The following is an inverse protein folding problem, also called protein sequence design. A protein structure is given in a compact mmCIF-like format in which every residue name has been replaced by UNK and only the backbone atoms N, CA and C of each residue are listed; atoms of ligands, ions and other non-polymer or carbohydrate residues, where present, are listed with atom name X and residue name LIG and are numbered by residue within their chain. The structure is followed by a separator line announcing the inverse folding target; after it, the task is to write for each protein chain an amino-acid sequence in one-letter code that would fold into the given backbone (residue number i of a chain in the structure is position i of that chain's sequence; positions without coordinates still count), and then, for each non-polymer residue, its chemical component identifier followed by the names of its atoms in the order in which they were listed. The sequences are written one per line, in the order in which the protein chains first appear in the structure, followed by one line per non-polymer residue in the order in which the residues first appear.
data_IF_670986834533
#
_entry.id   IF_670986834533
#
_cell.length_a   1.000
_cell.length_b   1.000
_cell.length_c   1.000
_cell.angle_alpha   90.00
_cell.angle_beta   90.00
_cell.angle_gamma   90.00
#
_symmetry.space_group_name_H-M   'P 1'
#
loop_
_entity.id
_entity.type
_entity.pdbx_description
1 polymer ?
#
# COMPACT_ATOMS: atom_id res chain seq x y z
N UNK A 1 7.96 -16.79 1.83
CA UNK A 1 6.58 -17.20 0.47
C UNK A 1 5.64 -16.49 1.37
N UNK A 2 5.09 -15.40 0.33
CA UNK A 2 4.27 -13.98 0.64
C UNK A 2 3.22 -15.05 -0.29
N UNK A 3 1.80 -15.05 -0.06
CA UNK A 3 0.38 -15.89 -0.73
C UNK A 3 -0.61 -15.21 -0.04
N UNK A 4 -0.97 -14.90 -1.35
CA UNK A 4 -2.71 -13.82 -1.38
C UNK A 4 -3.69 -14.81 -2.60
N UNK A 5 -4.80 -14.57 -2.29
CA UNK A 5 -5.84 -15.48 -3.45
C UNK A 5 -5.47 -15.46 -4.59
N UNK A 6 -4.56 -14.66 -5.01
CA UNK A 6 -4.20 -14.62 -6.75
C UNK A 6 -2.78 -15.26 -7.20
N UNK A 7 -2.26 -15.73 -5.94
CA UNK A 7 -0.75 -16.64 -5.95
C UNK A 7 0.05 -16.77 -5.16
N UNK A 8 1.02 -17.11 -5.18
CA UNK A 8 2.42 -16.96 -4.26
C UNK A 8 3.91 -16.78 -4.93
N UNK A 9 4.36 -15.65 -4.30
CA UNK A 9 5.78 -15.18 -4.64
C UNK A 9 6.91 -15.53 -3.46
N UNK A 10 7.69 -15.77 -3.71
CA UNK A 10 9.09 -16.43 -2.91
C UNK A 10 9.98 -15.20 -3.22
N UNK A 11 10.64 -14.40 -3.84
CA UNK A 11 11.18 -13.02 -4.36
C UNK A 11 10.30 -12.12 -4.47
N UNK A 12 10.76 -10.38 -4.08
CA UNK A 12 10.45 -9.37 -4.64
C UNK A 12 11.00 -8.61 -6.15
N UNK A 13 10.52 -8.70 -6.96
CA UNK A 13 11.47 -8.03 -7.92
C UNK A 13 11.04 -6.41 -8.43
N UNK A 14 12.28 -5.59 -8.19
CA UNK A 14 11.89 -4.01 -7.76
C UNK A 14 12.51 -3.27 -8.94
N UNK A 15 12.19 -1.84 -9.30
CA UNK A 15 12.55 -1.44 -10.11
C UNK A 15 13.64 -0.59 -9.21
N UNK A 16 15.05 0.09 -9.75
CA UNK A 16 15.26 1.56 -8.57
C UNK A 16 15.84 2.13 -10.09
N UNK A 17 15.05 3.32 -9.99
CA UNK A 17 15.44 4.89 -10.45
C UNK A 17 17.01 5.66 -9.90
N UNK A 18 17.36 5.84 -10.88
CA UNK A 18 19.01 7.07 -9.99
C UNK A 18 18.91 7.97 -10.65
N UNK A 19 18.51 9.25 -10.46
CA UNK A 19 19.00 10.55 -11.13
C UNK A 19 20.07 11.07 -10.41
N UNK A 20 21.26 11.34 -11.10
CA UNK A 20 22.33 11.82 -10.50
C UNK A 20 22.71 13.31 -11.89
N UNK A 21 22.66 14.28 -10.92
CA UNK A 21 23.27 15.65 -11.79
C UNK A 21 24.09 16.46 -10.67
N UNK A 22 25.07 17.08 -11.45
CA UNK A 22 25.91 17.91 -10.15
C UNK A 22 26.55 17.43 -9.07
N UNK A 23 26.99 15.94 -9.24
CA UNK A 23 27.02 15.34 -7.87
C UNK A 23 26.06 14.98 -6.66
N UNK A 24 25.14 15.15 -7.08
CA UNK A 24 23.92 15.29 -6.16
C UNK A 24 23.04 13.78 -7.30
N UNK A 25 22.69 13.07 -5.79
CA UNK A 25 21.86 11.74 -6.85
C UNK A 25 20.46 11.53 -5.59
N UNK A 26 19.41 11.17 -6.53
CA UNK A 26 18.05 11.09 -6.07
C UNK A 26 18.12 9.75 -6.44
N UNK A 27 17.33 9.12 -5.67
CA UNK A 27 16.96 7.94 -5.69
C UNK A 27 14.87 7.31 -5.75
N UNK A 28 14.84 6.68 -6.51
CA UNK A 28 13.45 6.04 -6.41
C UNK A 28 12.69 4.26 -6.44
N UNK A 29 11.94 3.96 -5.99
CA UNK A 29 11.68 2.50 -6.57
C UNK A 29 10.62 2.25 -6.38
N UNK A 30 9.93 1.34 -7.54
CA UNK A 30 9.26 0.72 -7.72
C UNK A 30 8.82 -0.80 -7.15
N UNK A 31 7.58 -1.28 -7.26
CA UNK A 31 7.13 -2.61 -8.44
C UNK A 31 6.27 -3.03 -8.92
N UNK A 32 6.83 -3.41 -10.35
CA UNK A 32 5.89 -3.44 -11.08
C UNK A 32 5.30 -4.37 -10.93
N UNK A 33 3.44 -4.51 -11.12
CA UNK A 33 2.48 -5.32 -11.06
C UNK A 33 1.65 -5.61 -12.24
N UNK A 34 1.74 -7.19 -11.81
CA UNK A 34 1.12 -7.97 -13.20
C UNK A 34 -0.53 -7.62 -13.23
N UNK A 35 -1.28 -7.51 -12.18
CA UNK A 35 -2.82 -7.10 -12.14
C UNK A 35 -2.99 -5.86 -13.31
N UNK A 36 -1.82 -5.11 -13.27
CA UNK A 36 -1.85 -3.54 -13.62
C UNK A 36 -0.71 -4.37 -15.30
N UNK A 37 -0.78 -4.93 -15.53
CA UNK A 37 -0.66 -5.27 -16.77
C UNK A 37 1.16 -4.20 -17.10
N UNK A 38 2.20 -4.49 -15.63
CA UNK A 38 3.10 -3.87 -15.50
C UNK A 38 4.28 -5.18 -15.23
N UNK A 39 5.14 -4.89 -16.48
CA UNK A 39 6.32 -6.38 -16.25
C UNK A 39 7.47 -5.05 -16.12
N UNK A 40 8.86 -6.16 -15.49
CA UNK A 40 10.10 -4.84 -15.25
C UNK A 40 10.66 -5.16 -16.86
N UNK A 41 10.58 -4.85 -17.42
CA UNK A 41 10.90 -4.84 -19.27
C UNK A 41 10.07 -3.46 -19.51
N UNK A 42 8.54 -3.54 -19.54
CA UNK A 42 7.63 -2.23 -19.71
C UNK A 42 7.96 -1.31 -18.82
N UNK A 43 8.49 -1.62 -17.54
CA UNK A 43 8.66 -0.50 -16.65
C UNK A 43 10.06 -0.05 -17.07
N UNK A 44 10.86 -0.69 -17.08
CA UNK A 44 12.31 -0.03 -17.70
C UNK A 44 12.27 1.07 -18.87
N UNK A 45 11.43 0.03 -20.02
CA UNK A 45 10.82 0.91 -20.92
C UNK A 45 10.60 1.87 -20.96
N UNK A 46 9.54 2.28 -20.33
CA UNK A 46 8.71 3.57 -19.55
C UNK A 46 9.66 4.38 -19.34
N UNK A 47 10.85 4.38 -18.46
CA UNK A 47 11.76 4.77 -17.60
C UNK A 47 12.62 5.43 -18.93
N UNK A 48 13.46 4.64 -19.14
CA UNK A 48 14.77 5.14 -20.69
C UNK A 48 14.03 5.78 -21.63
N UNK A 49 12.43 5.80 -22.04
CA UNK A 49 11.73 6.83 -23.00
C UNK A 49 11.95 8.59 -22.65
N UNK A 50 11.96 8.55 -21.65
CA UNK A 50 11.84 10.05 -20.71
C UNK A 50 13.26 10.87 -21.20
N UNK A 51 13.07 12.18 -21.44
CA UNK A 51 14.25 13.02 -21.25
C UNK A 51 14.87 12.99 -19.99
N UNK A 52 16.17 13.54 -20.67
CA UNK A 52 16.97 13.14 -19.43
C UNK A 52 16.63 14.12 -18.15
N UNK A 53 16.20 15.74 -18.60
CA UNK A 53 15.77 16.78 -17.63
C UNK A 53 14.59 17.36 -17.45
N UNK A 54 13.54 16.02 -17.39
CA UNK A 54 12.60 15.68 -16.69
C UNK A 54 12.06 16.08 -15.09
N UNK A 55 11.12 16.68 -15.02
CA UNK A 55 10.80 17.53 -13.77
C UNK A 55 9.25 16.79 -13.62
N UNK A 56 9.09 17.11 -12.33
CA UNK A 56 8.05 16.54 -11.50
C UNK A 56 6.42 16.62 -12.01
N UNK A 57 6.13 17.63 -12.63
CA UNK A 57 4.79 18.39 -13.47
C UNK A 57 5.46 18.30 -14.63
N UNK A 58 6.27 17.99 -15.61
CA UNK A 58 6.03 17.06 -16.80
C UNK A 58 5.40 15.75 -16.37
N UNK A 59 6.59 15.11 -15.57
CA UNK A 59 6.65 13.65 -15.31
C UNK A 59 4.76 13.37 -15.30
N UNK A 60 3.94 13.91 -14.71
CA UNK A 60 2.41 13.48 -14.79
C UNK A 60 1.53 13.54 -15.72
N UNK A 61 2.41 14.33 -16.79
CA UNK A 61 1.50 14.28 -18.17
C UNK A 61 2.50 13.64 -18.94
N UNK A 62 3.57 12.71 -18.76
CA UNK A 62 4.31 11.97 -19.80
C UNK A 62 4.40 10.82 -19.56
N UNK A 63 4.22 10.33 -18.29
CA UNK A 63 3.77 8.85 -17.84
C UNK A 63 2.33 9.15 -16.99
N UNK A 64 1.55 7.53 -17.79
CA UNK A 64 0.39 7.63 -16.82
C UNK A 64 0.80 7.16 -15.33
N UNK A 65 -0.47 6.95 -14.56
CA UNK A 65 -0.07 6.61 -13.43
C UNK A 65 0.33 4.82 -13.50
N UNK A 66 1.80 4.65 -12.30
CA UNK A 66 1.66 3.18 -12.56
C UNK A 66 3.59 3.29 -11.67
N UNK A 67 3.84 1.38 -11.50
CA UNK A 67 5.17 1.59 -11.10
C UNK A 67 6.51 2.77 -11.79
N UNK A 68 6.76 2.92 -13.01
CA UNK A 68 7.39 3.79 -13.83
C UNK A 68 7.05 5.28 -13.32
N UNK A 69 5.92 5.96 -13.45
CA UNK A 69 6.11 7.25 -12.97
C UNK A 69 6.35 7.13 -11.37
N UNK A 70 5.85 6.33 -10.82
CA UNK A 70 6.50 6.14 -9.27
C UNK A 70 7.44 5.95 -8.94
N UNK A 71 8.89 5.86 -9.29
CA UNK A 71 9.93 5.42 -9.46
C UNK A 71 10.88 6.86 -9.48
N UNK A 72 10.35 7.33 -11.41
CA UNK A 72 10.79 8.02 -11.65
C UNK A 72 10.61 9.87 -10.34
N UNK A 73 9.08 9.91 -9.94
CA UNK A 73 8.90 10.83 -9.55
C UNK A 73 9.15 11.45 -7.94
N UNK A 74 9.66 9.79 -7.15
CA UNK A 74 9.94 9.92 -5.75
C UNK A 74 11.45 9.86 -6.07
N UNK A 75 12.51 9.48 -6.88
CA UNK A 75 13.84 9.86 -7.50
C UNK A 75 13.77 11.31 -7.57
N UNK A 76 12.56 12.26 -8.23
CA UNK A 76 12.74 13.39 -8.47
C UNK A 76 12.94 14.16 -7.27
N UNK A 77 12.03 13.58 -6.12
CA UNK A 77 11.67 14.44 -4.76
C UNK A 77 12.93 14.09 -4.36
N UNK A 78 13.48 12.97 -4.15
CA UNK A 78 14.73 13.06 -3.01
C UNK A 78 16.05 13.76 -3.78
N UNK A 79 16.31 13.83 -5.13
CA UNK A 79 17.00 14.96 -5.71
C UNK A 79 16.84 16.32 -5.41
N UNK A 80 15.67 16.40 -5.58
CA UNK A 80 15.08 18.14 -4.98
C UNK A 80 15.62 18.33 -3.68
N UNK A 81 15.64 17.41 -2.47
CA UNK A 81 15.69 17.51 -1.33
C UNK A 81 17.78 17.54 -0.87
N UNK A 82 17.81 16.59 -1.64
CA UNK A 82 19.35 16.88 -1.22
C UNK A 82 20.14 17.82 -1.85
N UNK A 83 19.29 18.15 -3.13
CA UNK A 83 20.01 19.46 -3.82
C UNK A 83 20.35 20.74 -2.84
N UNK A 84 18.65 20.90 -2.43
CA UNK A 84 18.72 22.15 -1.90
C UNK A 84 18.86 21.93 -0.40
N UNK A 85 19.65 20.95 0.24
CA UNK A 85 20.09 20.37 1.67
C UNK A 85 18.57 20.53 2.56
N UNK A 86 17.31 20.45 2.09
CA UNK A 86 16.13 19.95 3.21
C UNK A 86 15.60 18.75 2.87
N UNK A 87 14.94 19.01 4.10
CA UNK A 87 13.93 17.49 4.33
C UNK A 87 12.73 17.62 3.51
N UNK A 88 12.26 16.85 2.95
CA UNK A 88 10.44 16.44 1.88
C UNK A 88 9.73 17.75 2.28
N UNK A 89 9.43 17.33 3.53
CA UNK A 89 8.15 17.89 4.62
C UNK A 89 8.33 19.06 4.29
N UNK A 90 9.36 19.86 4.58
CA UNK A 90 9.51 21.43 4.24
C UNK A 90 9.41 21.15 2.68
N UNK A 91 9.65 20.93 1.74
CA UNK A 91 9.98 21.33 -0.15
C UNK A 91 8.45 20.72 -0.09
N UNK A 92 7.81 19.72 0.33
CA UNK A 92 6.16 19.24 0.23
C UNK A 92 4.88 20.63 0.76
N UNK A 93 5.39 21.28 1.64
CA UNK A 93 4.84 21.89 2.70
C UNK A 93 3.90 21.32 3.42
N UNK A 94 4.10 20.01 3.78
CA UNK A 94 3.53 19.20 4.82
C UNK A 94 4.23 19.04 6.34
N UNK A 95 3.53 18.58 7.13
CA UNK A 95 3.66 18.92 8.36
C UNK A 95 4.95 17.67 8.66
N UNK A 96 6.23 17.88 9.59
CA UNK A 96 7.04 16.94 10.23
C UNK A 96 6.12 15.17 10.15
N UNK A 97 6.80 14.26 9.35
CA UNK A 97 6.22 13.10 10.01
C UNK A 97 6.33 12.41 11.16
N UNK A 98 5.51 11.68 11.85
CA UNK A 98 6.11 10.79 12.83
C UNK A 98 5.30 9.74 12.54
N UNK A 99 6.42 8.75 13.85
CA UNK A 99 6.16 7.47 13.41
C UNK A 99 4.64 6.76 13.18
N UNK A 100 4.12 6.04 12.88
CA UNK A 100 2.88 5.09 13.07
C UNK A 100 2.93 3.62 12.82
N UNK A 101 2.11 3.20 13.89
CA UNK A 101 2.13 1.89 13.73
C UNK A 101 1.06 1.26 12.23
N UNK A 102 2.06 0.25 11.72
CA UNK A 102 2.02 -0.51 10.55
C UNK A 102 1.29 -1.50 10.38
N UNK A 103 0.68 -2.26 10.16
CA UNK A 103 -0.11 -3.30 9.86
C UNK A 103 1.11 -4.48 9.72
N UNK A 104 0.92 -5.94 10.06
CA UNK A 104 1.70 -6.80 9.81
C UNK A 104 0.70 -7.96 9.16
N UNK A 105 1.35 -8.35 8.34
CA UNK A 105 0.75 -9.39 7.38
C UNK A 105 0.37 -10.70 7.23
N UNK A 106 -0.13 -11.38 7.32
CA UNK A 106 -0.32 -13.14 7.68
C UNK A 106 -1.07 -13.21 6.53
N UNK A 107 0.16 -14.30 5.38
CA UNK A 107 0.00 -14.55 4.36
C UNK A 107 -1.58 -15.64 4.29
N UNK A 108 -2.20 -15.35 3.16
CA UNK A 108 -2.87 -16.96 3.06
C UNK A 108 -2.23 -18.09 3.18
N UNK A 109 -3.00 -18.73 4.28
CA UNK A 109 -2.28 -20.13 4.70
C UNK A 109 -3.71 -21.26 5.25
N UNK A 110 -2.98 -22.62 5.74
CA UNK A 110 -4.14 -23.36 6.15
C UNK A 110 -4.69 -22.87 7.28
N UNK A 111 -5.41 -23.02 8.05
CA UNK A 111 -5.94 -22.20 9.41
C UNK A 111 -4.90 -22.58 10.42
N UNK A 112 -4.38 -23.40 10.33
CA UNK A 112 -3.49 -23.98 11.52
C UNK A 112 -2.24 -23.22 11.56
N UNK A 113 -1.35 -23.20 10.34
CA UNK A 113 -0.49 -22.10 10.30
C UNK A 113 -0.57 -20.72 10.40
N UNK A 114 -2.18 -20.44 9.91
CA UNK A 114 -2.73 -19.09 10.41
C UNK A 114 -2.53 -18.94 11.66
N UNK A 115 -3.24 -19.77 12.44
CA UNK A 115 -3.61 -20.03 13.82
C UNK A 115 -1.33 -19.82 14.67
N UNK A 116 -0.72 -20.59 14.15
CA UNK A 116 0.80 -20.66 14.47
C UNK A 116 1.66 -18.62 14.15
N UNK A 117 1.23 -18.33 13.17
CA UNK A 117 1.39 -17.07 12.40
C UNK A 117 1.13 -16.02 13.34
N UNK A 118 -0.58 -15.75 13.73
CA UNK A 118 -1.05 -15.05 14.37
C UNK A 118 -0.36 -15.14 16.43
N UNK A 119 -0.20 -15.95 16.30
CA UNK A 119 0.50 -16.16 17.89
C UNK A 119 1.40 -15.71 18.40
N UNK A 120 2.54 -16.01 17.19
CA UNK A 120 3.87 -15.42 17.02
C UNK A 120 3.98 -13.95 17.01
N UNK A 121 3.06 -13.55 16.41
CA UNK A 121 2.70 -11.73 16.17
C UNK A 121 0.95 -11.02 16.95
N UNK A 122 1.22 -12.02 18.07
CA UNK A 122 0.18 -11.44 18.82
C UNK A 122 0.63 -10.03 19.97
N UNK A 123 1.37 -9.91 19.79
CA UNK A 123 1.89 -9.00 20.53
C UNK A 123 1.54 -7.03 19.82
N UNK A 124 1.30 -7.76 18.64
CA UNK A 124 1.44 -6.68 17.24
C UNK A 124 0.13 -6.06 17.81
N UNK A 125 -0.38 -4.10 17.41
CA UNK A 125 -1.65 -4.16 18.09
C UNK A 125 -2.41 -4.19 16.62
N UNK A 126 -2.26 -4.53 15.14
CA UNK A 126 -3.12 -4.57 14.03
C UNK A 126 -2.27 -5.41 13.06
N UNK A 127 -3.07 -6.68 12.59
CA UNK A 127 -2.87 -7.56 12.12
C UNK A 127 -3.71 -7.65 10.91
N UNK A 128 -3.10 -7.56 9.49
CA UNK A 128 -3.45 -7.77 8.45
C UNK A 128 -3.82 -9.11 7.77
N UNK A 129 -4.80 -9.68 7.24
CA UNK A 129 -5.19 -11.45 7.05
C UNK A 129 -5.56 -11.06 5.83
N UNK A 130 -4.54 -12.26 4.86
CA UNK A 130 -4.84 -12.46 3.13
C UNK A 130 -6.15 -13.40 3.37
N UNK A 131 -7.06 -12.88 3.35
CA UNK A 131 -7.79 -13.85 3.04
C UNK A 131 -8.20 -14.12 0.84
N UNK A 132 -9.99 -14.13 0.76
CA UNK A 132 -10.42 -14.35 -0.67
C UNK A 132 -10.58 -16.06 -1.54
N UNK A 133 -11.09 -16.32 -0.59
CA UNK A 133 -11.59 -17.79 -0.86
C UNK A 133 -13.08 -18.45 -0.30
N UNK A 134 -13.69 -19.44 -0.48
CA UNK A 134 -14.87 -19.64 -0.10
C UNK A 134 -15.15 -20.19 1.69
N UNK A 135 -13.71 -20.81 1.75
CA UNK A 135 -13.04 -21.05 3.20
C UNK A 135 -12.60 -20.29 3.82
N UNK A 136 -12.69 -19.07 4.00
CA UNK A 136 -12.31 -18.22 4.72
C UNK A 136 -12.08 -17.88 6.24
N UNK A 137 -13.63 -18.52 6.19
CA UNK A 137 -14.01 -18.52 7.86
C UNK A 137 -13.51 -19.52 9.12
N UNK A 138 -12.92 -20.78 8.63
CA UNK A 138 -11.92 -20.97 9.56
C UNK A 138 -10.27 -20.33 9.92
N UNK A 139 -9.87 -19.82 8.49
CA UNK A 139 -9.08 -19.21 8.91
C UNK A 139 -8.93 -17.88 10.15
N UNK A 140 -10.05 -17.20 9.66
CA UNK A 140 -10.06 -15.67 10.71
C UNK A 140 -10.49 -15.84 11.78
N UNK A 141 -11.12 -17.57 12.13
CA UNK A 141 -11.32 -18.12 13.73
C UNK A 141 -9.85 -18.33 13.99
N UNK A 142 -9.24 -18.86 13.00
CA UNK A 142 -7.63 -19.12 13.72
C UNK A 142 -6.85 -18.14 14.07
N UNK A 143 -6.87 -16.58 13.40
CA UNK A 143 -6.20 -15.69 13.62
C UNK A 143 -6.66 -15.46 14.89
N UNK A 144 -7.99 -15.34 14.96
CA UNK A 144 -8.74 -14.08 16.39
C UNK A 144 -7.79 -15.24 17.52
N UNK A 145 -8.19 -16.52 17.53
CA UNK A 145 -7.78 -17.25 18.43
C UNK A 145 -6.25 -17.34 18.93
N UNK A 146 -5.66 -16.66 17.80
CA UNK A 146 -4.39 -16.88 17.88
C UNK A 146 -3.60 -15.32 18.78
N UNK A 147 -4.56 -14.51 18.14
CA UNK A 147 -4.34 -12.89 18.01
C UNK A 147 -5.54 -12.30 18.62
N UNK A 148 -5.65 -12.84 20.38
CA UNK A 148 -7.45 -12.59 20.34
C UNK A 148 -7.34 -10.85 20.68
N UNK A 149 -6.27 -10.27 21.12
CA UNK A 149 -6.20 -8.86 21.52
C UNK A 149 -5.60 -7.79 20.10
N UNK A 150 -5.11 -8.36 19.18
CA UNK A 150 -5.10 -7.51 18.08
C UNK A 150 -6.31 -6.92 17.16
N UNK A 151 -6.26 -5.81 16.77
CA UNK A 151 -7.13 -5.02 15.54
C UNK A 151 -7.03 -6.13 14.33
N UNK A 152 -7.79 -6.62 13.75
CA UNK A 152 -8.23 -7.41 12.37
C UNK A 152 -8.75 -6.37 11.73
N UNK A 153 -7.68 -6.24 10.55
CA UNK A 153 -8.18 -5.86 9.13
C UNK A 153 -8.02 -6.83 7.98
N UNK A 154 -8.67 -7.31 7.04
CA UNK A 154 -8.50 -8.42 6.32
C UNK A 154 -8.87 -7.81 5.07
N UNK A 155 -8.04 -8.46 3.87
CA UNK A 155 -7.99 -7.85 2.64
C UNK A 155 -7.97 -9.36 1.61
N UNK A 156 -9.25 -9.06 1.17
CA UNK A 156 -9.90 -10.16 0.00
C UNK A 156 -8.87 -10.48 -1.56
N UNK A 157 -8.72 -9.28 -1.60
CA UNK A 157 -7.78 -9.10 -2.89
C UNK A 157 -8.68 -9.60 -4.41
N UNK A 158 -9.93 -8.88 -4.30
CA UNK A 158 -10.49 -9.20 -5.07
C UNK A 158 -11.31 -11.02 -4.86
N UNK A 159 -11.22 -11.49 -4.30
CA UNK A 159 -11.22 -12.80 -4.32
C UNK A 159 -13.04 -13.50 -3.83
N UNK A 160 -13.90 -12.81 -3.15
CA UNK A 160 -15.09 -12.77 -3.13
C UNK A 160 -16.17 -11.78 -4.25
N UNK A 161 -17.14 -12.41 -4.27
CA UNK A 161 -18.33 -11.89 -4.62
C UNK A 161 -19.56 -11.32 -3.96
N UNK A 162 -20.40 -11.20 -3.88
CA UNK A 162 -21.36 -10.14 -3.33
C UNK A 162 -22.08 -11.02 -2.76
N UNK A 163 -22.46 -12.38 -3.29
CA UNK A 163 -23.23 -13.10 -1.87
C UNK A 163 -22.16 -13.43 -1.05
N UNK A 164 -20.73 -14.31 -1.60
CA UNK A 164 -20.22 -14.38 -0.30
C UNK A 164 -19.98 -13.47 0.46
N UNK A 165 -19.59 -12.21 0.25
CA UNK A 165 -19.60 -11.43 0.76
C UNK A 165 -20.31 -10.82 2.06
N UNK A 166 -21.67 -10.88 1.80
CA UNK A 166 -22.58 -10.87 2.26
C UNK A 166 -23.00 -12.07 3.79
N UNK A 167 -22.81 -13.16 3.16
CA UNK A 167 -22.82 -14.32 4.16
C UNK A 167 -21.40 -14.12 5.51
N UNK A 168 -20.33 -13.50 4.53
CA UNK A 168 -19.41 -13.57 5.43
C UNK A 168 -19.67 -11.84 6.08
N UNK A 169 -19.87 -11.30 6.09
CA UNK A 169 -20.18 -9.78 6.79
C UNK A 169 -20.31 -9.67 8.17
N UNK A 170 -21.21 -10.67 8.51
CA UNK A 170 -21.96 -10.48 10.11
C UNK A 170 -20.84 -11.99 10.91
N UNK A 171 -20.12 -12.77 10.52
CA UNK A 171 -19.06 -13.05 10.90
C UNK A 171 -18.07 -12.29 11.53
N UNK A 172 -17.61 -11.87 10.39
CA UNK A 172 -16.85 -10.62 10.23
C UNK A 172 -16.81 -9.82 11.49
N UNK A 173 -17.82 -9.32 11.53
CA UNK A 173 -18.18 -8.14 12.17
C UNK A 173 -18.04 -9.13 13.96
N UNK A 174 -18.39 -10.25 14.17
CA UNK A 174 -18.56 -11.33 15.36
C UNK A 174 -16.85 -11.03 15.86
N UNK A 175 -15.73 -11.51 14.69
CA UNK A 175 -14.46 -11.80 14.86
C UNK A 175 -13.95 -10.45 14.70
N UNK A 176 -14.97 -9.30 15.30
CA UNK A 176 -14.04 -7.92 15.47
C UNK A 176 -13.20 -7.55 14.16
N UNK A 177 -13.87 -7.42 13.13
CA UNK A 177 -12.35 -6.97 11.92
C UNK A 177 -13.23 -5.93 12.27
N UNK A 178 -12.22 -4.66 11.79
CA UNK A 178 -12.32 -3.29 11.82
C UNK A 178 -12.40 -2.96 10.09
N UNK A 179 -11.97 -3.65 9.15
CA UNK A 179 -12.02 -3.40 7.77
C UNK A 179 -12.32 -4.28 6.86
N UNK A 180 -12.61 -4.45 5.56
CA UNK A 180 -12.83 -5.14 4.35
C UNK A 180 -11.95 -4.44 3.16
N UNK A 181 -11.00 -5.11 3.10
CA UNK A 181 -10.30 -4.43 1.70
C UNK A 181 -10.19 -5.47 0.53
N UNK A 182 -11.11 -4.57 -0.29
CA UNK A 182 -11.15 -4.84 -2.08
C UNK A 182 -11.70 -6.16 -2.08
N UNK A 183 -13.18 -6.50 -1.08
CA UNK A 183 -14.21 -8.04 -1.24
C UNK A 183 -13.84 -8.51 -2.56
N UNK A 184 -14.69 -7.94 -3.68
CA UNK A 184 -14.64 -7.84 -4.75
C UNK A 184 -13.77 -6.97 -6.06
N UNK A 185 -13.82 -7.78 -6.82
CA UNK A 185 -13.33 -7.93 -8.14
C UNK A 185 -13.97 -5.97 -8.36
N UNK A 186 -12.48 -5.52 -9.18
CA UNK A 186 -12.80 -3.91 -9.47
C UNK A 186 -13.66 -3.61 -10.61
N UNK A 187 -13.90 -4.59 -11.45
CA UNK A 187 -14.82 -4.35 -12.48
C UNK A 187 -16.02 -4.83 -11.94
N UNK A 188 -16.26 -5.31 -10.87
CA UNK A 188 -17.99 -5.95 -10.56
C UNK A 188 -18.03 -5.15 -8.84
N UNK A 189 -16.97 -4.40 -8.93
CA UNK A 189 -17.73 -3.79 -7.38
C UNK A 189 -18.94 -2.74 -7.60
N UNK A 190 -19.35 -2.59 -8.74
CA UNK A 190 -21.08 -2.12 -8.32
C UNK A 190 -21.91 -2.75 -7.73
N UNK A 191 -21.93 -4.26 -7.58
CA UNK A 191 -22.48 -4.89 -7.00
C UNK A 191 -22.65 -4.61 -5.13
N UNK A 192 -21.41 -4.00 -4.86
CA UNK A 192 -21.49 -3.02 -3.67
C UNK A 192 -22.92 -2.48 -3.37
N UNK A 193 -23.26 -1.45 -4.60
CA UNK A 193 -24.44 -0.77 -3.84
C UNK A 193 -25.36 -1.23 -3.62
N UNK A 194 -25.95 -1.31 -2.08
CA UNK A 194 -27.09 -1.63 -1.78
C UNK A 194 -27.16 -2.97 -0.68
N UNK A 195 -26.12 -3.24 -0.79
CA UNK A 195 -25.47 -4.53 -0.28
C UNK A 195 -24.98 -3.91 1.11
N UNK A 196 -26.16 -4.57 2.34
CA UNK A 196 -25.49 -4.39 3.75
C UNK A 196 -24.22 -4.67 4.22
N UNK A 197 -23.92 -3.20 4.63
CA UNK A 197 -22.09 -3.23 4.87
C UNK A 197 -21.73 -2.72 6.45
N UNK A 198 -21.88 -3.55 7.71
CA UNK A 198 -22.25 -3.98 8.85
C UNK A 198 -20.73 -3.16 9.43
N UNK A 199 -19.56 -2.89 8.60
CA UNK A 199 -18.19 -2.58 8.71
C UNK A 199 -17.77 -1.94 7.29
N UNK A 200 -16.47 -1.30 7.67
CA UNK A 200 -16.16 -0.62 6.70
C UNK A 200 -15.69 -1.14 5.20
N UNK A 201 -15.66 -0.99 4.13
CA UNK A 201 -15.11 -1.21 2.79
C UNK A 201 -13.78 -0.24 2.48
N UNK A 202 -13.15 -0.94 2.10
CA UNK A 202 -11.92 -0.06 1.64
C UNK A 202 -11.14 -0.99 -0.02
N UNK A 203 -11.08 0.64 -0.81
CA UNK A 203 -11.22 0.13 -2.09
C UNK A 203 -9.18 -0.12 -2.62
N UNK A 204 -8.82 -0.98 -2.80
CA UNK A 204 -7.37 -1.15 -3.39
C UNK A 204 -7.13 -1.07 -4.60
N UNK A 205 -7.57 -1.97 -5.55
CA UNK A 205 -7.51 -2.09 -6.45
C UNK A 205 -8.22 -1.53 -7.51
N UNK A 206 -9.34 -1.28 -7.13
CA UNK A 206 -10.55 0.06 -7.18
C UNK A 206 -9.83 1.79 -7.40
N UNK A 207 -8.66 1.75 -6.99
CA UNK A 207 -8.67 2.91 -6.68
C UNK A 207 -7.27 3.14 -6.73
N UNK A 208 -6.69 3.93 -8.10
CA UNK A 208 -5.56 4.30 -8.88
C UNK A 208 -5.11 5.56 -8.42
N UNK A 209 -6.05 6.89 -8.81
CA UNK A 209 -5.21 7.72 -8.62
C UNK A 209 -6.46 9.26 -8.40
N UNK A 210 -6.55 9.82 -8.16
CA UNK A 210 -7.94 11.12 -8.16
C UNK A 210 -8.84 11.20 -9.24
N UNK A 211 -9.22 10.16 -10.60
CA UNK A 211 -9.47 9.83 -11.30
C UNK A 211 -10.83 8.74 -10.82
N UNK A 212 -10.39 8.15 -10.55
CA UNK A 212 -11.11 7.03 -9.12
C UNK A 212 -11.78 7.26 -8.53
N UNK A 213 -11.91 8.34 -7.67
CA UNK A 213 -12.74 8.54 -6.54
C UNK A 213 -13.75 8.88 -6.56
N UNK A 214 -14.62 9.58 -8.04
CA UNK A 214 -16.06 9.29 -8.08
C UNK A 214 -16.66 7.89 -8.63
N UNK A 215 -15.84 7.08 -8.79
CA UNK A 215 -16.56 5.57 -9.05
C UNK A 215 -16.15 5.19 -7.66
N UNK A 216 -16.05 5.99 -6.80
CA UNK A 216 -16.03 4.72 -5.23
C UNK A 216 -16.98 5.07 -4.40
N UNK A 217 -17.50 6.79 -4.85
CA UNK A 217 -18.66 7.26 -4.04
C UNK A 217 -20.06 6.25 -4.07
N UNK A 218 -20.10 5.86 -2.64
CA UNK A 218 -21.25 4.85 -2.45
C UNK A 218 -20.84 3.52 -2.42
N UNK A 219 -19.55 2.69 -3.08
CA UNK A 219 -19.36 1.98 -2.64
C UNK A 219 -18.42 1.40 -1.56
N UNK A 220 -17.67 2.50 -1.07
CA UNK A 220 -16.45 2.80 -0.31
C UNK A 220 -16.79 3.51 0.85
N UNK A 221 -16.10 3.24 1.82
CA UNK A 221 -15.74 3.95 3.24
C UNK A 221 -14.22 4.78 3.33
N UNK A 222 -13.26 3.79 2.74
CA UNK A 222 -11.81 3.87 2.87
C UNK A 222 -11.01 3.68 1.10
N UNK A 223 -10.26 4.46 0.59
CA UNK A 223 -9.62 4.60 -0.47
C UNK A 223 -7.84 3.84 0.62
N UNK A 224 -7.26 2.46 -0.21
CA UNK A 224 -6.04 2.41 -0.54
C UNK A 224 -5.35 3.16 -0.97
N UNK A 225 -4.31 4.26 -0.67
CA UNK A 225 -3.17 4.64 -1.76
C UNK A 225 -1.96 3.94 -1.46
N UNK A 226 -1.42 3.71 -2.66
CA UNK A 226 -0.15 2.62 -2.72
C UNK A 226 0.97 3.91 -4.13
N UNK A 227 1.69 4.08 -3.88
CA UNK A 227 2.61 4.71 -4.66
C UNK A 227 2.68 4.20 -6.01
N UNK A 228 2.65 2.88 -6.01
CA UNK A 228 3.05 2.18 -7.11
C UNK A 228 1.32 2.23 -8.20
N UNK A 229 0.47 2.64 -7.39
CA UNK A 229 -0.73 2.97 -7.99
C UNK A 229 -0.86 4.07 -8.42
N UNK A 230 -0.37 5.13 -7.55
CA UNK A 230 -1.01 6.76 -8.02
C UNK A 230 0.25 6.96 -9.09
N UNK A 231 1.18 6.25 -9.23
CA UNK A 231 2.39 6.88 -10.06
C UNK A 231 3.20 7.83 -9.12
N UNK A 232 3.63 7.63 -7.90
CA UNK A 232 4.31 8.61 -7.11
C UNK A 232 3.63 9.54 -5.67
N UNK A 233 4.64 10.24 -5.04
CA UNK A 233 4.50 11.21 -4.22
C UNK A 233 3.44 12.18 -4.32
N UNK A 234 4.09 12.69 -5.60
CA UNK A 234 3.23 14.27 -6.54
C UNK A 234 1.43 13.82 -6.32
N UNK A 235 1.20 12.46 -7.24
CA UNK A 235 -0.29 12.01 -7.35
C UNK A 235 -0.96 11.78 -6.10
N UNK A 236 -0.08 11.02 -5.20
CA UNK A 236 -0.57 10.67 -4.08
C UNK A 236 -0.95 11.73 -2.56
N UNK A 237 0.04 12.31 -2.65
CA UNK A 237 -0.68 14.09 -1.70
C UNK A 237 -1.67 14.57 -2.10
N UNK A 238 -1.99 14.48 -3.91
CA UNK A 238 -3.09 15.19 -4.46
C UNK A 238 -4.68 14.28 -3.96
N UNK A 239 -4.09 13.20 -4.26
CA UNK A 239 -4.98 11.91 -4.04
C UNK A 239 -5.93 11.48 -2.94
N UNK A 240 -4.45 11.96 -1.70
CA UNK A 240 -5.17 12.18 -0.51
C UNK A 240 -6.11 13.05 -0.03
N UNK A 241 -5.81 14.13 -0.30
CA UNK A 241 -6.47 15.65 -0.41
C UNK A 241 -7.70 15.45 -1.11
N UNK A 242 -7.71 15.17 -1.59
CA UNK A 242 -9.00 14.91 -2.55
C UNK A 242 -10.04 13.39 -2.15
N UNK A 243 -9.54 12.82 -2.00
CA UNK A 243 -10.11 11.69 -1.41
C UNK A 243 -11.09 12.08 0.17
N UNK A 244 -10.09 13.00 1.20
CA UNK A 244 -10.88 13.33 2.24
C UNK A 244 -11.96 14.35 2.20
N UNK A 245 -11.60 15.37 1.11
CA UNK A 245 -12.34 15.95 0.65
C UNK A 245 -13.87 15.67 -0.04
N UNK A 246 -13.64 14.52 -0.69
CA UNK A 246 -14.89 13.22 -0.98
C UNK A 246 -15.53 12.84 0.11
N UNK A 247 -15.05 12.58 1.39
CA UNK A 247 -15.81 12.07 2.59
C UNK A 247 -15.03 11.12 2.96
N UNK A 248 -13.83 10.20 1.98
CA UNK A 248 -13.37 9.17 2.60
C UNK A 248 -12.11 9.09 3.61
N UNK A 249 -12.15 8.03 4.39
CA UNK A 249 -10.96 7.66 5.15
C UNK A 249 -10.08 7.27 4.16
N UNK A 250 -8.16 7.22 4.77
CA UNK A 250 -7.73 7.12 4.29
C UNK A 250 -6.93 5.47 4.98
N UNK A 251 -6.12 4.31 3.90
CA UNK A 251 -5.72 3.53 4.25
C UNK A 251 -4.31 3.72 3.53
N UNK A 252 -3.16 3.61 4.29
CA UNK A 252 -2.02 3.98 3.08
C UNK A 252 -1.17 2.19 3.19
N UNK A 253 -1.13 1.76 2.13
CA UNK A 253 -0.70 0.29 1.74
C UNK A 253 0.52 0.43 0.53
N UNK A 254 0.89 -0.58 0.37
CA UNK A 254 1.99 -1.10 -0.42
C UNK A 254 2.32 -2.42 -1.28
N UNK A 255 2.73 -2.43 -2.06
CA UNK A 255 3.87 -3.87 -2.72
C UNK A 255 4.61 -4.28 -1.76
N UNK A 256 4.87 -5.13 -1.63
CA UNK A 256 6.30 -6.33 -1.06
C UNK A 256 7.40 -5.45 -1.98
N UNK A 257 8.34 -4.45 -1.13
CA UNK A 257 9.29 -4.36 -1.58
C UNK A 257 10.27 -3.33 -0.45
N UNK A 258 11.37 -3.05 -0.84
CA UNK A 258 12.33 -2.26 0.03
C UNK A 258 12.50 -1.03 0.71
N UNK A 259 12.82 -0.52 1.48
CA UNK A 259 12.25 0.52 2.37
C UNK A 259 12.53 1.71 1.49
N UNK A 260 13.20 1.43 0.52
CA UNK A 260 12.82 3.01 -0.58
C UNK A 260 11.96 2.94 -1.09
N UNK A 261 10.92 1.68 -1.23
CA UNK A 261 9.63 2.11 -2.03
C UNK A 261 8.62 2.49 -0.72
N UNK A 262 9.27 2.14 0.69
CA UNK A 262 8.03 2.62 1.51
C UNK A 262 8.20 4.14 2.05
N UNK A 263 9.62 4.38 1.59
CA UNK A 263 10.16 5.87 2.39
C UNK A 263 9.13 6.88 2.33
N UNK A 264 8.66 7.37 0.89
CA UNK A 264 8.34 8.39 0.42
C UNK A 264 6.34 8.13 1.00
N UNK A 265 6.35 6.59 1.17
CA UNK A 265 4.85 6.22 1.46
C UNK A 265 4.66 6.75 2.93
N UNK A 266 5.52 6.81 3.96
CA UNK A 266 5.36 7.07 5.01
C UNK A 266 4.93 8.62 5.26
N UNK A 267 5.08 9.77 4.55
CA UNK A 267 4.34 10.84 4.25
C UNK A 267 2.92 10.84 4.44
N UNK A 268 2.70 10.64 3.46
CA UNK A 268 0.84 9.84 2.91
C UNK A 268 0.29 9.00 4.16
N UNK A 269 1.22 8.48 4.72
CA UNK A 269 0.88 7.81 5.70
C UNK A 269 0.32 8.36 7.14
N UNK A 270 0.84 9.68 7.39
CA UNK A 270 -0.11 11.03 8.32
C UNK A 270 -1.56 10.99 8.02
N UNK A 271 -1.78 11.34 9.44
CA UNK A 271 -3.43 11.18 9.45
C UNK A 271 -3.78 10.12 8.41
N UNK A 272 -3.32 8.92 8.26
CA UNK A 272 -4.09 7.87 7.87
C UNK A 272 -4.68 7.42 8.89
N UNK A 273 -5.83 6.28 9.21
CA UNK A 273 -6.68 5.90 10.16
C UNK A 273 -6.22 4.43 10.16
N UNK A 274 -5.42 3.64 8.81
CA UNK A 274 -4.42 2.29 9.03
C UNK A 274 -3.55 2.99 7.77
N UNK A 275 -2.09 2.08 7.96
CA UNK A 275 -1.26 1.54 7.58
C UNK A 275 -0.75 0.30 7.59
N UNK A 276 -0.42 0.19 6.34
CA UNK A 276 0.01 -0.92 5.80
C UNK A 276 1.29 -1.14 4.84
N UNK A 277 2.64 -0.72 6.04
CA UNK A 277 3.70 -0.46 4.80
C UNK A 277 4.51 -1.21 5.66
N UNK A 278 4.78 -3.00 5.71
CA UNK A 278 5.39 -3.96 6.33
C UNK A 278 6.01 -4.68 5.17
N UNK A 279 5.96 -3.42 3.65
CA UNK A 279 6.82 -4.71 2.80
C UNK A 279 8.56 -5.01 3.32
N UNK A 280 9.27 -4.42 3.59
CA UNK A 280 10.49 -4.61 4.34
C UNK A 280 10.93 -5.89 5.23
N UNK A 281 9.57 -5.72 6.14
CA UNK A 281 9.54 -6.60 7.14
C UNK A 281 9.53 -8.42 6.08
N UNK A 282 9.00 -8.58 4.94
CA UNK A 282 8.75 -9.65 4.88
C UNK A 282 9.97 -9.82 3.58
N UNK A 283 10.62 -8.96 3.74
CA UNK A 283 11.87 -9.67 3.03
C UNK A 283 13.09 -9.68 3.64
N UNK A 284 13.70 -11.06 3.07
CA UNK A 284 15.12 -11.76 3.56
C UNK A 284 15.80 -10.51 4.27
N UNK A 285 16.20 -9.58 3.58
CA UNK A 285 17.29 -8.61 3.96
C UNK A 285 16.49 -7.15 2.88
N UNK A 286 16.83 -6.15 4.07
CA UNK A 286 16.42 -4.82 2.88
C UNK A 286 17.94 -3.88 2.79
N UNK A 287 17.33 -2.81 2.36
CA UNK A 287 18.44 -2.09 1.94
C UNK A 287 19.21 -1.24 3.19
N UNK A 288 20.26 -0.76 2.82
CA UNK A 288 21.36 -0.08 4.24
C UNK A 288 20.84 0.91 4.19
N UNK A 289 20.48 1.53 5.47
CA UNK A 289 19.72 2.89 5.98
C UNK A 289 18.31 2.72 5.48
N UNK A 290 17.92 1.01 5.87
CA UNK A 290 16.63 1.06 6.08
C UNK A 290 15.10 2.03 6.99
N UNK A 291 14.17 1.53 6.38
CA UNK A 291 13.17 2.55 7.77
C UNK A 291 13.36 1.66 8.76
N UNK A 292 13.49 2.45 10.12
CA UNK A 292 13.16 2.14 11.44
C UNK A 292 12.29 1.20 11.33
N UNK A 293 11.98 0.03 11.84
CA UNK A 293 10.88 -0.41 12.22
C UNK A 293 11.15 -1.01 14.01
N UNK A 294 10.37 -0.67 14.82
CA UNK A 294 10.65 -0.76 16.10
C UNK A 294 9.08 -1.42 16.56
N UNK A 295 8.91 -2.74 16.90
CA UNK A 295 8.11 -3.38 17.24
C UNK A 295 6.99 -3.37 16.23
N UNK A 296 5.83 -2.33 16.34
CA UNK A 296 5.04 -2.40 15.17
C UNK A 296 5.06 -1.10 14.92
N UNK A 297 6.07 -0.30 15.19
CA UNK A 297 6.09 1.75 14.56
C UNK A 297 6.96 1.34 13.21
N UNK A 298 6.45 2.15 12.45
CA UNK A 298 7.33 2.32 11.00
C UNK A 298 7.38 3.99 11.44
N UNK A 299 9.53 4.12 11.04
CA UNK A 299 9.56 5.47 11.77
C UNK A 299 9.83 6.49 10.22
N UNK A 300 9.75 7.56 9.70
CA UNK A 300 10.19 8.57 8.83
C UNK A 300 11.49 7.87 8.58
N UNK A 301 11.85 8.43 7.34
CA UNK A 301 13.15 8.37 6.42
C UNK A 301 13.94 8.83 7.03
N UNK A 302 15.23 8.53 7.23
CA UNK A 302 16.64 9.13 7.60
C UNK A 302 16.62 9.79 6.14
N UNK A 303 18.17 10.82 5.80
CA UNK A 303 18.56 11.30 4.98
C UNK A 303 18.82 10.70 3.52
N UNK A 304 19.96 9.44 4.44
CA UNK A 304 21.06 8.29 3.55
C UNK A 304 19.88 7.48 2.90
N UNK A 305 18.60 7.27 3.08
CA UNK A 305 17.99 6.50 2.87
C UNK A 305 16.85 7.65 1.44
N UNK A 306 16.58 8.62 1.88
CA UNK A 306 15.53 8.60 0.86
C UNK A 306 14.71 10.36 1.90
N UNK A 307 14.94 11.35 1.12
CA UNK A 307 13.94 12.62 0.97
C UNK A 307 14.85 14.01 2.33
#
# INVERSE_FOLDING_TARGET
VFRISRGARTQAEVVTVTIEKDGVTGRGECVPYARYNETLESVIKQVESLPADIDKETLQDTLPPGAARNAVDCALWDFECKKRDQRIWKIAGIQVPEQKITAYTLSLDEPENMFKQAEKNSNRPLLKIKLGTPNDMPRLEAVRKGAPNSEIIVDANEGWDAELYSQLAPELVRLGVKLVEQPLPADQDGDLIGLPRPLPICADESCHDRKSLEKLIGKYDFVNIKLDKTGGLTEALQLKNKALEAGFKIMVGCMVGSSLAMAPATLIAQNATFVDLDGPLLLAQDRQHGLLYDESWVHPPVKDLWG
#
